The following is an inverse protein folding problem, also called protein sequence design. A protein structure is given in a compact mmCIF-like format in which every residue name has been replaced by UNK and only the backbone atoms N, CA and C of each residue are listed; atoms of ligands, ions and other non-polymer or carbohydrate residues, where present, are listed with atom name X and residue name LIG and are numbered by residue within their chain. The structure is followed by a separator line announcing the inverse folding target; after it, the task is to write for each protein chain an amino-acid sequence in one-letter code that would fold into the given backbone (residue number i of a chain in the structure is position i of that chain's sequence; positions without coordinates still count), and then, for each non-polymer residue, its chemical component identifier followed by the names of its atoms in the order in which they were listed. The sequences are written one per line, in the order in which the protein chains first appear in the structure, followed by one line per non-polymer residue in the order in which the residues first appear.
data_IF_879488123056
#
_entry.id   IF_879488123056
#
_cell.length_a   1.000
_cell.length_b   1.000
_cell.length_c   1.000
_cell.angle_alpha   90.00
_cell.angle_beta   90.00
_cell.angle_gamma   90.00
#
_symmetry.space_group_name_H-M   'P 1'
#
loop_
_entity.id
_entity.type
_entity.pdbx_description
1 polymer ?
#
# COMPACT_ATOMS: atom_id res chain seq x y z
N UNK A 1 12.85 -21.61 8.15
CA UNK A 1 12.23 -20.41 8.32
C UNK A 1 13.68 -18.90 8.84
N UNK A 2 13.71 -18.24 7.71
CA UNK A 2 14.18 -17.59 7.76
C UNK A 2 13.62 -16.23 8.52
N UNK A 3 13.95 -15.99 9.98
CA UNK A 3 13.52 -14.85 10.61
C UNK A 3 13.85 -13.68 10.19
N UNK A 4 12.79 -13.05 9.74
CA UNK A 4 12.43 -11.88 8.84
C UNK A 4 12.87 -10.63 9.47
N UNK A 5 13.99 -9.82 10.44
CA UNK A 5 14.77 -9.06 10.72
C UNK A 5 13.90 -7.80 10.71
N UNK A 6 13.09 -7.54 9.55
CA UNK A 6 12.93 -5.84 9.25
C UNK A 6 11.58 -6.23 8.09
N UNK A 7 10.31 -5.59 8.68
CA UNK A 7 9.16 -5.62 8.64
C UNK A 7 8.59 -4.24 8.01
N UNK A 8 8.22 -4.34 6.68
CA UNK A 8 7.19 -2.95 6.21
C UNK A 8 6.07 -3.38 6.03
N UNK A 9 5.45 -1.94 6.23
CA UNK A 9 3.97 -2.23 6.58
C UNK A 9 3.48 -0.50 5.31
N UNK A 10 2.48 -0.40 4.55
CA UNK A 10 2.24 0.88 4.06
C UNK A 10 0.66 1.25 4.88
N UNK A 11 0.42 2.08 5.34
CA UNK A 11 -0.83 3.30 5.66
C UNK A 11 -1.56 3.81 4.99
N UNK A 12 -2.23 4.08 4.49
CA UNK A 12 -3.15 5.29 3.37
C UNK A 12 -4.04 5.76 4.48
N UNK A 13 -3.21 7.36 4.55
CA UNK A 13 -4.03 8.31 5.39
C UNK A 13 -5.65 8.45 5.31
N UNK A 14 -6.32 8.37 6.14
CA UNK A 14 -7.54 8.28 6.15
C UNK A 14 -8.10 9.93 5.85
N UNK A 15 -8.91 10.19 4.65
CA UNK A 15 -9.05 11.18 3.96
C UNK A 15 -10.62 11.24 3.82
N UNK A 16 -11.41 12.18 3.76
CA UNK A 16 -12.63 12.88 3.38
C UNK A 16 -12.42 13.36 1.61
N UNK A 17 -11.43 13.35 1.13
CA UNK A 17 -11.26 13.81 -0.07
C UNK A 17 -11.18 12.47 -1.24
N UNK A 18 -11.63 12.76 -2.26
CA UNK A 18 -11.17 11.71 -3.17
C UNK A 18 -9.76 11.85 -3.73
N UNK A 19 -9.33 10.49 -3.51
CA UNK A 19 -7.91 10.27 -3.57
C UNK A 19 -7.49 10.21 -4.83
N UNK A 20 -6.43 10.17 -5.59
CA UNK A 20 -6.42 9.37 -6.96
C UNK A 20 -6.80 8.11 -6.87
N UNK A 21 -6.59 7.55 -8.26
CA UNK A 21 -7.07 6.13 -8.61
C UNK A 21 -5.85 5.08 -8.06
N UNK A 22 -6.40 4.76 -6.88
CA UNK A 22 -5.17 3.45 -6.67
C UNK A 22 -6.53 2.08 -5.93
N UNK A 23 -5.65 0.70 -6.34
CA UNK A 23 -6.12 -0.02 -5.88
C UNK A 23 -4.91 -0.87 -4.64
N UNK A 24 -5.87 -1.58 -4.19
CA UNK A 24 -5.12 -2.60 -2.90
C UNK A 24 -5.61 -4.24 -3.07
N UNK A 25 -4.59 -4.72 -3.55
CA UNK A 25 -4.58 -6.02 -3.77
C UNK A 25 -4.20 -7.26 -2.65
N UNK A 26 -4.97 -7.75 -2.08
CA UNK A 26 -3.82 -9.36 -0.96
C UNK A 26 -3.63 -10.21 -1.56
N UNK A 27 -2.68 -10.30 -1.66
CA UNK A 27 -2.17 -11.93 -2.04
C UNK A 27 -2.43 -13.28 -0.88
N UNK A 28 -3.10 -13.77 -1.52
CA UNK A 28 -3.68 -14.88 -0.37
C UNK A 28 -2.93 -16.02 0.03
N UNK A 29 -1.57 -15.95 -1.05
CA UNK A 29 -0.95 -17.21 -0.70
C UNK A 29 0.38 -16.94 -0.01
N UNK A 30 1.15 -15.42 0.39
CA UNK A 30 2.11 -15.07 0.91
C UNK A 30 1.77 -14.31 2.53
N UNK A 31 -0.11 -13.86 2.18
CA UNK A 31 -0.34 -13.10 2.98
C UNK A 31 -0.21 -11.62 2.95
N UNK A 32 1.07 -11.15 2.10
CA UNK A 32 1.38 -9.65 1.68
C UNK A 32 0.07 -8.97 0.97
N UNK A 33 -0.13 -7.81 1.04
CA UNK A 33 -0.53 -6.66 0.10
C UNK A 33 -0.17 -6.10 -0.82
N UNK A 34 -0.60 -5.66 -2.18
CA UNK A 34 -0.19 -5.07 -3.20
C UNK A 34 -1.01 -3.56 -3.09
N UNK A 35 0.24 -2.44 -2.72
CA UNK A 35 -0.81 -0.98 -3.55
C UNK A 35 -0.33 -0.85 -4.74
N UNK A 36 -1.26 -0.14 -5.79
CA UNK A 36 -1.21 -0.04 -7.01
C UNK A 36 -1.88 1.38 -7.32
N UNK A 37 -0.88 2.31 -7.84
CA UNK A 37 -1.47 3.44 -7.94
C UNK A 37 -1.44 3.80 -9.90
N UNK A 38 -2.45 4.19 -10.25
CA UNK A 38 -2.96 4.77 -11.44
C UNK A 38 -2.64 6.05 -11.65
N UNK A 39 -1.49 6.69 -12.63
CA UNK A 39 -1.16 8.02 -13.00
C UNK A 39 -2.31 8.06 -14.38
N UNK A 40 -3.24 9.30 -14.24
CA UNK A 40 -3.92 9.44 -15.38
C UNK A 40 -3.42 9.86 -16.66
N UNK A 41 -3.43 9.84 -17.76
CA UNK A 41 -2.62 10.63 -18.94
C UNK A 41 -3.43 12.03 -18.98
N UNK A 42 -2.42 12.86 -18.47
CA UNK A 42 -2.88 14.32 -19.34
C UNK A 42 -2.47 14.15 -20.59
N UNK A 43 -3.38 14.21 -21.39
CA UNK A 43 -3.50 14.95 -22.98
C UNK A 43 -3.43 16.33 -23.18
N UNK A 44 -2.08 16.77 -22.87
CA UNK A 44 -1.99 18.20 -23.51
C UNK A 44 -0.74 18.08 -24.04
N UNK A 45 -0.75 17.90 -25.92
CA UNK A 45 0.39 18.74 -26.68
C UNK A 45 0.57 17.34 -27.33
N UNK A 46 -0.35 16.28 -28.09
CA UNK A 46 0.49 15.67 -28.94
C UNK A 46 1.59 15.10 -29.02
N UNK A 47 2.52 15.06 -28.27
CA UNK A 47 3.51 13.95 -28.18
C UNK A 47 3.60 12.63 -27.00
N UNK A 48 4.62 11.58 -27.78
CA UNK A 48 4.55 10.39 -27.77
C UNK A 48 5.24 10.06 -26.06
N UNK A 49 3.98 10.42 -25.12
CA UNK A 49 4.50 10.27 -24.02
C UNK A 49 4.20 9.02 -23.20
N UNK A 50 5.53 8.11 -23.16
CA UNK A 50 5.95 6.76 -22.63
C UNK A 50 6.31 7.01 -20.94
N UNK A 51 5.43 7.90 -20.05
CA UNK A 51 5.90 8.30 -19.09
C UNK A 51 5.15 6.72 -18.42
N UNK A 52 5.59 6.09 -16.82
CA UNK A 52 5.21 4.79 -16.50
C UNK A 52 4.07 5.44 -15.58
N UNK A 53 2.24 4.87 -15.92
CA UNK A 53 1.16 4.86 -15.54
C UNK A 53 1.05 4.22 -13.87
N UNK A 54 1.55 3.12 -14.45
CA UNK A 54 0.94 1.97 -13.34
C UNK A 54 2.07 1.76 -12.42
N UNK A 55 2.08 1.93 -10.99
CA UNK A 55 2.65 1.90 -10.18
C UNK A 55 2.51 0.39 -9.41
N UNK A 56 3.10 -0.49 -9.03
CA UNK A 56 2.86 -1.62 -8.04
C UNK A 56 3.75 -1.91 -6.82
N UNK A 57 3.71 -2.26 -5.99
CA UNK A 57 4.62 -1.97 -4.60
C UNK A 57 3.79 -3.17 -3.86
N UNK A 58 4.69 -4.31 -3.28
CA UNK A 58 4.05 -4.97 -2.25
C UNK A 58 4.64 -4.82 -0.83
N UNK A 59 4.05 -5.03 -0.06
CA UNK A 59 4.15 -4.97 1.18
C UNK A 59 3.91 -6.05 2.18
N UNK A 60 4.29 -6.12 3.57
CA UNK A 60 3.68 -7.36 3.96
C UNK A 60 2.54 -7.36 4.69
N UNK A 61 1.70 -6.28 4.43
CA UNK A 61 0.20 -5.72 4.85
C UNK A 61 -0.06 -4.23 4.54
N UNK A 62 -0.78 -3.88 4.02
CA UNK A 62 -1.67 -2.11 3.36
C UNK A 62 -2.71 -2.12 4.34
N UNK A 63 -2.64 -0.67 4.99
CA UNK A 63 -3.48 -0.73 5.80
C UNK A 63 -4.62 0.20 4.86
N UNK A 64 -5.52 0.07 4.87
CA UNK A 64 -6.23 0.99 3.82
C UNK A 64 -7.18 1.94 4.62
N UNK A 65 -7.62 3.40 4.32
CA UNK A 65 -8.32 4.00 5.39
C UNK A 65 -9.56 4.30 5.98
N UNK A 66 -9.92 2.99 6.22
CA UNK A 66 -10.95 2.18 7.06
C UNK A 66 -10.41 1.80 8.48
N UNK A 67 -9.45 1.78 8.51
CA UNK A 67 -8.62 0.77 9.20
C UNK A 67 -8.47 1.51 10.78
N UNK A 68 -9.07 1.22 12.35
CA UNK A 68 -8.83 1.43 13.34
C UNK A 68 -6.92 1.40 13.53
N UNK A 69 -6.71 2.10 14.89
CA UNK A 69 -5.64 2.17 15.23
C UNK A 69 -4.74 1.40 15.76
N UNK A 70 -6.10 0.47 16.86
CA UNK A 70 -5.48 -0.45 17.67
C UNK A 70 -5.09 -1.97 16.70
N UNK A 71 -6.25 -1.99 15.35
CA UNK A 71 -5.86 -2.99 14.46
C UNK A 71 -4.38 -2.35 14.40
N UNK A 72 -3.64 -1.62 13.40
CA UNK A 72 -2.29 -1.20 13.47
C UNK A 72 -1.29 -1.79 14.52
N UNK A 73 -1.41 -1.26 15.48
CA UNK A 73 -0.77 -1.24 16.50
C UNK A 73 -0.43 -2.95 16.87
N UNK A 74 -1.59 -3.31 16.78
CA UNK A 74 -1.70 -5.06 17.16
C UNK A 74 -0.30 -5.71 15.88
N UNK A 75 -0.73 -5.02 14.40
CA UNK A 75 0.35 -5.99 14.10
C UNK A 75 1.63 -5.33 14.05
N UNK A 76 1.72 -4.33 13.95
CA UNK A 76 3.03 -3.66 13.52
C UNK A 76 3.74 -3.67 14.96
N UNK A 77 3.30 -3.12 16.20
CA UNK A 77 4.32 -3.04 17.37
C UNK A 77 4.21 -3.87 18.61
N UNK A 78 3.01 -4.26 18.60
CA UNK A 78 2.65 -5.55 19.31
C UNK A 78 3.64 -6.55 19.17
N UNK A 79 4.14 -7.06 18.15
CA UNK A 79 4.65 -8.15 18.15
C UNK A 79 6.80 -8.16 18.39
N UNK A 80 6.59 -6.44 18.35
CA UNK A 80 8.26 -5.91 19.08
C UNK A 80 7.91 -5.70 20.68
N UNK A 81 7.28 -5.31 20.74
CA UNK A 81 7.40 -4.90 22.58
C UNK A 81 6.91 -6.29 23.18
N UNK A 82 6.31 -7.31 22.76
CA UNK A 82 6.17 -8.60 23.48
C UNK A 82 7.28 -9.63 23.20
N UNK A 83 7.93 -9.03 22.53
CA UNK A 83 9.85 -10.02 21.98
C UNK A 83 11.06 -9.34 23.23
#
# INVERSE_FOLDING_TARGET
MVKETIRIYARLKPTKYRTGLFEIENDQADGSSIVQFVIPKEFADGFVNNKKELYKFKFQNVFNQDIQQDVIFKHVAQPVVDR
#
